data_IF_217972631850
#
_entry.id   IF_217972631850
#
_cell.length_a   1.000
_cell.length_b   1.000
_cell.length_c   1.000
_cell.angle_alpha   90.00
_cell.angle_beta   90.00
_cell.angle_gamma   90.00
#
_symmetry.space_group_name_H-M   'P 1'
#
loop_
_entity.id
_entity.type
_entity.pdbx_description
1 polymer ?
#
# COMPACT_ATOMS: atom_id res chain seq x y z
N UNK A 1 9.60 13.35 -12.49
CA UNK A 1 8.22 12.53 -12.79
C UNK A 1 7.31 13.07 -11.61
N UNK A 2 6.02 12.95 -12.37
CA UNK A 2 5.12 13.85 -11.97
C UNK A 2 5.02 12.61 -10.55
N UNK A 3 4.32 12.99 -9.36
CA UNK A 3 3.83 11.78 -8.22
C UNK A 3 2.48 11.69 -9.26
N UNK A 4 1.80 10.87 -9.60
CA UNK A 4 0.53 10.48 -9.42
C UNK A 4 -0.47 9.87 -8.52
N UNK A 5 0.01 9.58 -7.40
CA UNK A 5 -0.72 9.09 -6.31
C UNK A 5 -1.53 10.30 -5.38
N UNK A 6 -2.85 9.29 -5.26
CA UNK A 6 -3.91 10.54 -4.24
C UNK A 6 -4.02 9.73 -3.20
N UNK A 7 -4.80 10.80 -2.43
CA UNK A 7 -5.23 9.92 -1.45
C UNK A 7 -6.87 9.45 -1.67
N UNK A 8 -7.55 8.31 -1.18
CA UNK A 8 -9.02 8.16 -1.10
C UNK A 8 -9.14 7.99 0.57
N UNK A 9 -10.44 8.07 1.03
CA UNK A 9 -11.21 8.54 2.53
C UNK A 9 -12.11 7.78 2.40
N UNK A 10 -12.17 6.79 3.13
CA UNK A 10 -13.41 5.59 2.98
C UNK A 10 -12.54 4.49 3.31
N UNK A 11 -13.58 2.81 2.98
CA UNK A 11 -12.89 1.89 3.25
C UNK A 11 -12.27 1.43 1.91
N UNK A 12 -10.85 1.21 2.44
CA UNK A 12 -9.98 0.90 1.38
C UNK A 12 -9.85 -0.30 1.32
N UNK A 13 -10.69 -1.33 1.42
CA UNK A 13 -10.78 -2.74 1.60
C UNK A 13 -11.67 -2.94 0.54
N UNK A 14 -12.91 -2.40 0.34
CA UNK A 14 -13.55 -1.99 -1.26
C UNK A 14 -13.06 -2.19 -2.31
N UNK A 15 -13.19 -3.09 -3.05
CA UNK A 15 -12.25 -2.72 -4.36
C UNK A 15 -13.24 -2.43 -5.07
N UNK A 16 -14.04 -1.74 -4.93
CA UNK A 16 -14.68 -0.72 -6.63
C UNK A 16 -13.95 0.81 -5.82
N UNK A 17 -13.37 1.34 -4.07
CA UNK A 17 -12.98 1.90 -3.91
C UNK A 17 -11.57 2.19 -4.30
N UNK A 18 -10.83 0.91 -4.24
CA UNK A 18 -9.83 0.66 -4.81
C UNK A 18 -9.53 1.02 -6.35
N UNK A 19 -10.29 0.13 -7.35
CA UNK A 19 -10.30 0.93 -8.53
C UNK A 19 -10.71 2.32 -8.68
N UNK A 20 -11.81 3.08 -8.01
CA UNK A 20 -11.37 4.33 -8.28
C UNK A 20 -10.46 4.79 -7.84
N UNK A 21 -9.70 4.49 -7.09
CA UNK A 21 -8.72 5.33 -6.69
C UNK A 21 -7.16 4.66 -8.37
N UNK A 22 -7.69 3.85 -8.75
CA UNK A 22 -6.83 4.19 -10.18
C UNK A 22 -5.94 2.53 -10.03
N UNK A 23 -6.18 1.88 -8.86
CA UNK A 23 -5.32 0.51 -8.62
C UNK A 23 -5.02 -0.43 -9.74
N UNK A 24 -5.79 -0.17 -11.13
CA UNK A 24 -5.36 -0.86 -11.86
C UNK A 24 -4.22 -0.59 -13.06
N UNK A 25 -4.03 0.81 -12.67
CA UNK A 25 -3.06 1.39 -13.87
C UNK A 25 -1.79 2.01 -12.41
N UNK A 26 -2.19 1.54 -11.44
CA UNK A 26 -0.83 1.39 -10.78
C UNK A 26 0.41 1.08 -10.76
N UNK A 27 1.92 1.49 -10.80
CA UNK A 27 3.21 0.89 -10.43
C UNK A 27 3.20 0.69 -9.32
N UNK A 28 2.98 1.69 -8.41
CA UNK A 28 3.31 1.39 -7.32
C UNK A 28 2.74 2.10 -6.49
N UNK A 29 2.30 0.99 -4.97
CA UNK A 29 1.04 1.05 -4.16
C UNK A 29 1.09 1.09 -2.50
N UNK A 30 1.23 1.66 -1.98
CA UNK A 30 1.58 2.05 -0.40
C UNK A 30 0.64 1.85 0.55
N UNK A 31 -0.01 0.64 1.16
CA UNK A 31 -1.16 1.05 2.30
C UNK A 31 -0.21 1.22 3.34
N UNK A 32 -0.87 2.91 3.85
CA UNK A 32 -0.28 3.57 4.52
C UNK A 32 -1.30 3.89 5.61
N UNK A 33 -2.18 3.51 6.26
CA UNK A 33 -3.26 3.54 6.75
C UNK A 33 -2.83 3.29 8.57
N UNK A 34 -3.12 3.77 9.50
CA UNK A 34 -3.25 3.18 10.89
C UNK A 34 -3.59 2.48 10.98
N UNK A 35 -4.22 1.34 10.12
CA UNK A 35 -4.63 -0.22 10.73
C UNK A 35 -3.80 -1.15 10.05
N UNK A 36 -3.11 -1.96 10.55
CA UNK A 36 -1.95 -2.86 10.25
C UNK A 36 -2.65 -3.79 9.10
N UNK A 37 -4.04 -4.07 9.91
CA UNK A 37 -4.53 -5.52 9.49
C UNK A 37 -5.46 -4.81 7.75
N UNK A 38 -5.55 -3.56 7.91
CA UNK A 38 -6.03 -2.93 6.44
C UNK A 38 -5.03 -3.00 5.66
N UNK A 39 -3.61 -2.57 6.21
CA UNK A 39 -2.97 -2.23 5.37
C UNK A 39 -2.44 -3.64 4.52
N UNK A 40 -2.21 -5.04 5.31
CA UNK A 40 -2.05 -6.02 4.80
C UNK A 40 -3.17 -6.57 4.26
N UNK A 41 -4.07 -6.24 4.40
CA UNK A 41 -5.47 -7.23 3.05
C UNK A 41 -5.55 -5.48 1.57
N UNK A 42 -5.39 -4.75 2.15
CA UNK A 42 -4.59 -3.65 0.48
C UNK A 42 -3.70 -4.29 -0.10
N UNK A 43 -2.34 -4.65 0.79
CA UNK A 43 -1.28 -5.28 -0.09
C UNK A 43 -1.66 -6.12 -0.53
N UNK A 44 -2.42 -7.47 0.35
CA UNK A 44 -2.67 -8.43 -0.64
C UNK A 44 -3.30 -8.23 -1.81
N UNK A 45 -4.12 -7.49 -2.11
CA UNK A 45 -5.37 -7.56 -3.30
C UNK A 45 -4.48 -6.79 -4.58
N UNK A 46 -3.99 -6.00 -3.89
CA UNK A 46 -3.01 -5.38 -5.18
C UNK A 46 -1.92 -6.02 -5.93
N UNK A 47 -1.71 -6.98 -4.68
CA UNK A 47 -0.43 -8.45 -5.83
C UNK A 47 -1.18 -9.44 -6.09
N UNK A 48 -2.52 -10.08 -5.69
CA UNK A 48 -3.27 -11.31 -6.04
C UNK A 48 -4.18 -11.06 -6.74
N UNK A 49 -5.15 -9.61 -6.91
CA UNK A 49 -6.02 -9.44 -7.72
C UNK A 49 -5.65 -8.52 -8.85
N UNK A 50 -4.29 -7.08 -8.08
CA UNK A 50 -4.49 -6.17 -9.40
C UNK A 50 -2.81 -6.35 -10.00
N UNK A 51 -1.90 -7.38 -9.63
CA UNK A 51 -0.72 -7.61 -9.98
C UNK A 51 0.20 -6.37 -10.01
N UNK A 52 -0.07 -5.03 -9.12
CA UNK A 52 1.10 -4.24 -8.99
C UNK A 52 2.19 -4.60 -8.81
N UNK A 53 3.35 -3.54 -9.67
CA UNK A 53 4.77 -4.09 -9.39
C UNK A 53 5.43 -4.28 -8.34
N UNK A 54 5.08 -2.88 -7.37
CA UNK A 54 5.60 -2.70 -5.64
C UNK A 54 4.61 -2.19 -5.32
N UNK A 55 4.61 -3.25 -4.13
CA UNK A 55 3.38 -3.01 -3.22
C UNK A 55 4.27 -2.61 -1.68
N UNK A 56 3.94 -1.95 -0.82
CA UNK A 56 4.45 -1.82 0.26
C UNK A 56 2.90 -1.56 1.09
N UNK A 57 3.33 -1.95 2.32
CA UNK A 57 2.27 -2.31 3.64
C UNK A 57 3.14 -1.18 5.13
N UNK A 58 2.57 -0.39 5.57
CA UNK A 58 3.05 0.14 6.77
C UNK A 58 2.69 -0.84 7.78
N UNK A 59 3.23 -0.75 8.60
CA UNK A 59 3.41 -1.89 9.97
C UNK A 59 3.80 -1.05 10.94
N UNK A 60 3.11 -1.26 12.02
CA UNK A 60 3.22 -0.87 13.44
C UNK A 60 3.88 -2.21 13.79
N UNK A 61 3.46 -3.12 13.95
CA UNK A 61 3.57 -4.32 14.87
C UNK A 61 4.42 -5.48 13.79
N UNK A 62 5.48 -5.67 14.56
CA UNK A 62 6.31 -6.58 13.46
C UNK A 62 6.19 -7.93 13.54
N UNK A 63 5.21 -8.16 14.51
CA UNK A 63 4.36 -9.72 14.81
C UNK A 63 3.44 -9.90 13.57
N UNK A 64 3.29 -8.59 12.54
CA UNK A 64 2.19 -9.06 11.53
C UNK A 64 2.79 -9.26 10.06
N UNK A 65 4.08 -9.11 10.50
CA UNK A 65 5.03 -8.88 8.86
C UNK A 65 4.39 -10.86 8.58
N UNK A 66 3.97 -11.94 8.89
CA UNK A 66 3.96 -13.20 8.50
C UNK A 66 2.70 -12.78 7.72
N UNK A 67 1.54 -11.24 7.79
CA UNK A 67 0.46 -11.60 6.75
C UNK A 67 0.72 -11.37 5.68
N UNK A 68 2.06 -10.72 5.11
CA UNK A 68 2.42 -10.17 4.09
C UNK A 68 3.70 -11.15 3.07
N UNK A 69 4.13 -12.57 4.27
CA UNK A 69 5.53 -12.65 3.67
C UNK A 69 5.16 -13.12 2.30
N UNK A 70 6.21 -14.00 1.35
CA UNK A 70 6.13 -14.61 0.15
C UNK A 70 4.98 -14.19 -0.70
N UNK A 71 4.82 -12.95 -0.79
CA UNK A 71 4.01 -12.17 -1.77
C UNK A 71 5.09 -10.89 -2.42
N UNK A 72 6.03 -10.98 -1.91
CA UNK A 72 6.78 -9.47 -2.57
C UNK A 72 6.17 -8.23 -1.97
N UNK A 73 5.84 -8.00 -1.07
CA UNK A 73 5.44 -6.88 -0.19
C UNK A 73 6.51 -6.44 0.53
N UNK A 74 6.39 -5.12 0.51
CA UNK A 74 7.49 -4.21 1.44
C UNK A 74 6.97 -4.36 2.74
N UNK A 75 7.68 -4.45 3.88
CA UNK A 75 6.68 -3.40 5.04
C UNK A 75 7.65 -2.47 5.55
N UNK A 76 6.72 -1.36 5.60
CA UNK A 76 7.74 0.08 5.84
C UNK A 76 7.05 0.25 7.77
N UNK A 77 8.10 0.32 8.51
CA UNK A 77 8.10 1.03 9.71
C UNK A 77 8.50 2.54 10.19
N UNK A 78 7.47 3.06 10.25
CA UNK A 78 7.51 4.71 10.35
C UNK A 78 8.36 5.39 11.09
N UNK A 79 8.99 4.28 11.75
CA UNK A 79 10.18 4.64 12.26
C UNK A 79 11.45 4.68 11.82
N UNK A 80 11.73 4.75 10.32
CA UNK A 80 13.05 3.76 9.79
C UNK A 80 12.59 4.68 8.32
N UNK A 81 11.36 5.27 8.34
CA UNK A 81 11.06 6.04 6.56
C UNK A 81 10.70 7.43 6.92
N UNK A 82 11.23 8.32 6.04
CA UNK A 82 10.77 9.55 5.70
C UNK A 82 9.60 9.26 5.01
N UNK A 83 8.34 9.89 5.25
CA UNK A 83 6.96 10.07 4.34
C UNK A 83 7.78 10.61 3.21
N UNK A 84 8.37 11.73 3.38
CA UNK A 84 9.09 12.32 2.03
C UNK A 84 9.65 11.79 0.99
N UNK A 85 10.90 10.52 1.24
CA UNK A 85 11.29 9.77 0.69
C UNK A 85 10.48 9.25 0.07
N UNK A 86 9.24 8.52 0.78
CA UNK A 86 8.39 7.58 0.10
C UNK A 86 7.36 8.74 -0.99
N UNK A 87 7.18 9.55 -0.79
CA UNK A 87 6.27 10.13 -1.59
C UNK A 87 6.78 10.51 -2.91
N UNK A 88 8.30 10.53 -3.09
CA UNK A 88 8.94 10.61 -4.31
C UNK A 88 8.91 9.13 -5.45
N UNK A 89 8.47 8.19 -4.40
CA UNK A 89 8.39 6.90 -5.19
C UNK A 89 6.94 6.34 -5.75
N UNK A 90 5.97 6.87 -4.59
CA UNK A 90 4.87 6.64 -4.84
C UNK A 90 3.80 7.12 -5.85
N UNK A 91 2.67 6.15 -6.75
CA UNK A 91 2.01 6.16 -7.57
C UNK A 91 1.01 6.58 -6.48
N UNK A 92 0.16 5.72 -5.89
CA UNK A 92 -1.06 5.81 -5.04
C UNK A 92 -0.39 5.72 -3.22
N UNK A 93 -0.82 6.05 -1.96
CA UNK A 93 -0.64 5.94 -1.41
C UNK A 93 -2.19 5.79 -0.05
N UNK A 94 -2.39 4.57 0.70
CA UNK A 94 -3.42 5.06 1.41
C UNK A 94 -3.45 5.32 2.98
#
# INVERSE_FOLDING_TARGET
>A
ANFSGFQIVGNVTDPDVLEEAGIRRAVILAAATDDDNVNCMVAQMARRIYDVDEVFARLNDTDKEHLISGLNIKAIYPARLSVEAFKELSSIVF
#
